data_IF_997006174046
#
_entry.id   IF_997006174046
#
_cell.length_a   1.000
_cell.length_b   1.000
_cell.length_c   1.000
_cell.angle_alpha   90.00
_cell.angle_beta   90.00
_cell.angle_gamma   90.00
#
_symmetry.space_group_name_H-M   'P 1'
#
loop_
_entity.id
_entity.type
_entity.pdbx_description
1 polymer ?
#
# COMPACT_ATOMS: atom_id res chain seq x y z
N UNK A 1 -2.64 37.73 11.57
CA UNK A 1 -1.27 37.19 10.55
C UNK A 1 -0.15 36.40 10.74
N UNK A 2 0.38 36.94 11.77
CA UNK A 2 1.68 36.90 12.09
C UNK A 2 1.77 35.21 11.95
N UNK A 3 0.52 34.37 12.85
CA UNK A 3 0.81 32.78 13.27
C UNK A 3 0.11 32.32 12.33
N UNK A 4 -0.41 32.37 11.50
CA UNK A 4 -0.80 31.66 10.32
C UNK A 4 0.27 31.47 9.32
N UNK A 5 1.08 32.39 9.24
CA UNK A 5 2.65 32.21 8.18
C UNK A 5 3.82 31.42 9.03
N UNK A 6 4.00 31.50 10.29
CA UNK A 6 4.63 30.29 10.93
C UNK A 6 3.75 28.69 10.87
N UNK A 7 2.67 28.66 10.83
CA UNK A 7 1.99 27.50 10.51
C UNK A 7 2.09 27.04 9.05
N UNK A 8 2.31 27.66 8.37
CA UNK A 8 2.66 27.08 7.06
C UNK A 8 4.27 26.50 6.61
N UNK A 9 5.16 27.22 7.38
CA UNK A 9 6.15 27.39 7.17
C UNK A 9 6.43 25.43 7.98
N UNK A 10 6.08 25.58 9.02
CA UNK A 10 5.70 23.91 9.41
C UNK A 10 4.91 22.67 8.63
N UNK A 11 3.81 23.36 7.73
CA UNK A 11 3.77 22.63 6.81
C UNK A 11 4.04 22.17 5.66
N UNK A 12 4.96 23.22 5.19
CA UNK A 12 6.10 22.79 4.41
C UNK A 12 7.03 21.75 4.29
N UNK A 13 7.51 21.73 6.07
CA UNK A 13 8.15 19.85 6.72
C UNK A 13 7.47 18.69 6.27
N UNK A 14 6.43 18.74 5.88
CA UNK A 14 6.45 17.45 5.33
C UNK A 14 7.84 16.68 5.18
N UNK A 15 8.70 16.14 5.68
CA UNK A 15 10.17 15.99 5.61
C UNK A 15 10.13 14.35 5.04
N UNK A 16 11.20 14.44 3.91
CA UNK A 16 11.45 13.00 3.18
C UNK A 16 11.54 12.17 4.07
N UNK A 17 11.99 11.65 4.84
CA UNK A 17 12.02 11.16 6.36
C UNK A 17 11.07 10.60 6.80
N UNK A 18 9.88 11.69 7.19
CA UNK A 18 8.75 11.33 7.56
C UNK A 18 8.24 10.44 6.44
N UNK A 19 8.01 10.65 5.07
CA UNK A 19 7.13 9.58 3.99
C UNK A 19 8.29 8.29 4.03
N UNK A 20 9.77 8.39 4.01
CA UNK A 20 10.32 7.28 4.08
C UNK A 20 10.12 6.18 4.88
N UNK A 21 10.07 6.70 6.72
CA UNK A 21 9.14 6.20 7.38
C UNK A 21 8.20 5.37 7.14
N UNK A 22 6.80 6.03 7.07
CA UNK A 22 5.91 5.97 6.32
C UNK A 22 5.57 4.87 5.09
N UNK A 23 6.11 4.68 4.19
CA UNK A 23 6.78 3.55 3.53
C UNK A 23 7.20 2.23 3.85
N UNK A 24 8.42 2.51 5.32
CA UNK A 24 8.64 1.49 6.07
C UNK A 24 7.26 0.26 6.58
N UNK A 25 6.78 1.08 7.08
CA UNK A 25 5.83 1.00 8.05
C UNK A 25 4.88 0.32 7.31
N UNK A 26 4.10 0.84 5.97
CA UNK A 26 3.42 -0.01 5.37
C UNK A 26 4.14 -1.22 4.73
N UNK A 27 5.06 -1.32 4.19
CA UNK A 27 5.93 -2.39 4.12
C UNK A 27 6.23 -3.26 5.32
N UNK A 28 6.17 -2.94 6.00
CA UNK A 28 5.89 -4.26 6.98
C UNK A 28 4.84 -4.70 7.23
N UNK A 29 3.70 -3.97 7.64
CA UNK A 29 2.39 -4.41 7.42
C UNK A 29 1.88 -5.46 6.15
N UNK A 30 2.25 -5.08 5.26
CA UNK A 30 1.93 -5.93 3.85
C UNK A 30 2.64 -7.02 4.01
N UNK A 31 3.89 -7.27 4.74
CA UNK A 31 4.91 -8.67 5.34
C UNK A 31 4.09 -8.94 6.36
N UNK A 32 3.68 -8.74 6.72
CA UNK A 32 2.84 -9.29 8.14
C UNK A 32 1.44 -9.91 7.21
N UNK A 33 0.76 -9.57 6.46
CA UNK A 33 -0.42 -9.83 6.22
C UNK A 33 -0.64 -11.05 5.07
N UNK A 34 -0.10 -10.40 4.07
CA UNK A 34 0.37 -10.86 2.78
C UNK A 34 1.20 -12.38 2.84
N UNK A 35 2.50 -12.31 3.63
CA UNK A 35 3.97 -12.85 3.46
C UNK A 35 3.48 -14.14 3.64
N UNK A 36 2.98 -14.57 5.23
CA UNK A 36 2.24 -15.99 5.44
C UNK A 36 1.47 -16.81 4.08
N UNK A 37 0.83 -16.10 3.54
CA UNK A 37 0.32 -16.88 2.01
C UNK A 37 1.24 -16.78 0.74
N UNK A 38 2.49 -16.08 1.16
CA UNK A 38 3.55 -16.47 -0.02
C UNK A 38 4.03 -17.46 0.26
N UNK A 39 4.54 -17.84 1.98
CA UNK A 39 5.15 -18.73 2.33
C UNK A 39 4.73 -20.17 1.92
N UNK A 40 3.09 -20.17 2.16
CA UNK A 40 2.37 -21.51 1.89
C UNK A 40 2.65 -21.82 0.31
N UNK A 41 2.61 -20.33 -0.48
CA UNK A 41 3.04 -20.70 -1.69
C UNK A 41 4.43 -21.13 -2.26
N UNK A 42 5.71 -21.54 -1.73
CA UNK A 42 6.42 -21.99 -1.34
C UNK A 42 7.75 -21.13 -1.86
N UNK A 43 7.02 -19.65 -1.65
CA UNK A 43 7.96 -18.81 -2.14
C UNK A 43 9.22 -18.51 -0.84
N UNK A 44 10.56 -18.62 -1.06
CA UNK A 44 11.59 -18.41 -0.30
C UNK A 44 11.51 -16.64 0.46
N UNK A 45 11.35 -16.92 1.88
CA UNK A 45 11.14 -15.85 2.60
C UNK A 45 12.31 -14.56 2.02
N UNK A 46 12.01 -13.31 2.14
CA UNK A 46 13.05 -12.31 1.90
C UNK A 46 13.82 -12.29 0.99
N UNK A 47 13.19 -13.12 0.09
CA UNK A 47 13.67 -12.90 -1.82
C UNK A 47 12.71 -11.79 -2.50
N UNK A 48 13.52 -11.42 -3.68
CA UNK A 48 12.29 -10.94 -4.53
C UNK A 48 11.09 -11.49 -5.08
N UNK A 49 11.06 -12.89 -5.36
CA UNK A 49 9.95 -13.37 -5.56
C UNK A 49 8.97 -13.60 -4.36
N UNK A 50 9.66 -13.69 -3.23
CA UNK A 50 8.67 -13.56 -2.19
C UNK A 50 8.00 -12.06 -2.10
N UNK A 51 8.68 -10.88 -2.18
CA UNK A 51 8.59 -9.52 -2.09
C UNK A 51 7.35 -9.26 -3.17
N UNK A 52 7.35 -10.13 -4.72
CA UNK A 52 6.61 -9.94 -5.45
C UNK A 52 5.29 -10.53 -5.30
N UNK A 53 5.57 -11.33 -5.10
CA UNK A 53 4.34 -12.17 -4.39
C UNK A 53 3.37 -11.21 -3.42
N UNK A 54 4.09 -10.79 -2.45
CA UNK A 54 3.08 -9.89 -1.21
C UNK A 54 2.77 -8.62 -2.33
N UNK A 55 3.29 -7.90 -3.39
CA UNK A 55 2.92 -6.31 -3.74
C UNK A 55 1.68 -7.24 -4.60
N UNK A 56 1.83 -8.27 -5.63
CA UNK A 56 0.84 -9.10 -6.27
C UNK A 56 -0.45 -8.84 -5.23
N UNK A 57 -0.64 -9.49 -4.43
CA UNK A 57 -1.46 -10.13 -3.40
C UNK A 57 -2.35 -8.83 -3.20
N UNK A 58 -1.90 -7.73 -2.47
CA UNK A 58 -1.78 -6.19 -1.80
C UNK A 58 -2.54 -5.47 -2.84
N UNK A 59 -2.17 -5.57 -3.83
CA UNK A 59 -2.68 -5.07 -5.21
C UNK A 59 -3.88 -5.42 -5.86
N UNK A 60 -4.25 -6.98 -5.63
CA UNK A 60 -5.39 -7.71 -5.88
C UNK A 60 -6.85 -7.24 -4.78
N UNK A 61 -6.27 -7.26 -3.58
CA UNK A 61 -7.29 -7.18 -2.32
C UNK A 61 -7.50 -5.12 -2.68
N UNK A 62 -6.64 -4.40 -2.51
CA UNK A 62 -6.54 -2.94 -3.55
C UNK A 62 -8.22 -2.89 -4.11
N UNK A 63 -7.75 -3.59 -5.24
CA UNK A 63 -8.70 -4.00 -6.44
C UNK A 63 -10.16 -4.29 -5.95
N UNK A 64 -10.46 -5.17 -4.91
CA UNK A 64 -11.13 -6.28 -4.58
C UNK A 64 -11.77 -5.18 -3.39
N UNK A 65 -11.27 -4.54 -2.59
CA UNK A 65 -11.74 -3.19 -1.91
C UNK A 65 -12.54 -2.17 -2.58
N UNK A 66 -11.31 -1.51 -3.09
CA UNK A 66 -12.04 -0.70 -3.83
C UNK A 66 -13.08 -0.90 -4.99
N UNK A 67 -13.81 -1.96 -5.01
CA UNK A 67 -14.99 -2.05 -5.76
C UNK A 67 -15.01 -1.94 -6.99
N UNK A 68 -13.62 -2.23 -7.61
CA UNK A 68 -14.45 -2.41 -9.44
C UNK A 68 -15.12 -1.40 -10.27
N UNK A 69 -14.40 -0.58 -9.74
CA UNK A 69 -14.10 0.58 -11.06
C UNK A 69 -13.10 0.44 -11.92
N UNK A 70 -12.99 -0.20 -12.79
CA UNK A 70 -12.54 -0.28 -14.08
C UNK A 70 -12.97 0.45 -15.03
N UNK A 71 -12.58 1.89 -15.00
CA UNK A 71 -12.60 3.46 -16.03
C UNK A 71 -13.85 3.34 -16.42
N UNK A 72 -14.68 2.24 -16.61
CA UNK A 72 -16.11 2.87 -17.38
C UNK A 72 -17.20 2.04 -16.44
N UNK A 73 -17.78 2.61 -15.00
CA UNK A 73 -18.76 2.67 -14.03
C UNK A 73 -19.25 1.15 -14.02
N UNK A 74 -18.80 -0.19 -14.61
CA UNK A 74 -19.42 -1.25 -14.63
C UNK A 74 -19.16 -2.10 -13.39
N UNK A 75 -20.38 -2.52 -12.63
CA UNK A 75 -19.73 -3.20 -11.44
C UNK A 75 -20.01 -4.76 -11.15
N UNK A 76 -18.43 -5.53 -11.44
CA UNK A 76 -18.08 -6.55 -10.98
C UNK A 76 -19.33 -7.83 -10.34
N UNK A 77 -20.22 -7.34 -10.05
CA UNK A 77 -20.70 -8.51 -9.51
C UNK A 77 -22.19 -8.98 -10.43
N UNK A 78 -21.93 -8.81 -11.68
CA UNK A 78 -22.59 -9.13 -12.47
C UNK A 78 -22.07 -9.80 -13.35
N UNK A 79 -20.80 -10.49 -13.28
CA UNK A 79 -20.32 -10.90 -14.12
C UNK A 79 -20.21 -12.27 -13.66
N UNK A 80 -21.00 -13.09 -12.68
CA UNK A 80 -20.83 -14.17 -11.82
C UNK A 80 -22.68 -14.55 -11.53
#
# INVERSE_FOLDING_TARGET
MMVLAMAALLAACTTPEQRAQYMAKEADYMMQVYGPACDKLGYARDTDRWRDCILRLSTRDDLVRSGGYIGYGYPIYRAY
#
